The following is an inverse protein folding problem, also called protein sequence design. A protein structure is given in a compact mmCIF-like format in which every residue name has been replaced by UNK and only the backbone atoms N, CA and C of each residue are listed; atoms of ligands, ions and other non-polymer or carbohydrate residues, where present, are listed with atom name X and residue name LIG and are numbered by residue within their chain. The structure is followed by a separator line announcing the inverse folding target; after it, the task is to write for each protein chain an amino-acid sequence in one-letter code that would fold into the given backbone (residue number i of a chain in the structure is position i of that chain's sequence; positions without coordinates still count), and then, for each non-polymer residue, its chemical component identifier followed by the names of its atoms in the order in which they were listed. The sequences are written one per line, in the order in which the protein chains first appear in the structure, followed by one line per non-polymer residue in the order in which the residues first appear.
data_IF_066487756169
#
_entry.id   IF_066487756169
#
_cell.length_a   1.000
_cell.length_b   1.000
_cell.length_c   1.000
_cell.angle_alpha   90.00
_cell.angle_beta   90.00
_cell.angle_gamma   90.00
#
_symmetry.space_group_name_H-M   'P 1'
#
loop_
_entity.id
_entity.type
_entity.pdbx_description
1 polymer ?
#
# COMPACT_ATOMS: atom_id res chain seq x y z
N UNK A 1 -11.49 -12.81 -2.58
CA UNK A 1 -10.23 -12.27 -2.71
C UNK A 1 -8.96 -13.30 -2.12
N UNK A 2 -8.21 -13.69 -2.72
CA UNK A 2 -7.32 -14.43 -2.52
C UNK A 2 -6.64 -13.81 -1.18
N UNK A 3 -6.31 -14.66 -0.35
CA UNK A 3 -5.54 -13.82 1.00
C UNK A 3 -4.05 -14.16 0.38
N UNK A 4 -3.53 -12.68 0.43
CA UNK A 4 -2.49 -11.89 0.36
C UNK A 4 -1.52 -12.77 1.03
N UNK A 5 -0.20 -13.26 0.04
CA UNK A 5 0.85 -13.72 1.12
C UNK A 5 1.31 -12.95 3.07
N UNK A 6 0.92 -11.35 2.87
CA UNK A 6 0.93 -10.75 3.40
C UNK A 6 -0.34 -10.58 4.74
N UNK A 7 -1.60 -11.68 4.48
CA UNK A 7 -2.68 -11.55 5.26
C UNK A 7 -1.69 -12.77 6.31
N UNK A 8 -0.68 -13.60 5.91
CA UNK A 8 -0.90 -14.55 6.77
C UNK A 8 0.88 -14.26 7.74
N UNK A 9 1.41 -13.43 7.36
CA UNK A 9 2.32 -12.75 8.23
C UNK A 9 1.60 -11.52 9.00
N UNK A 10 0.65 -10.86 8.66
CA UNK A 10 -0.10 -10.05 9.44
C UNK A 10 -0.55 -10.73 10.79
N UNK A 11 -1.42 -12.03 10.47
CA UNK A 11 -2.16 -12.91 11.39
C UNK A 11 -0.97 -13.41 12.06
N UNK A 12 0.29 -13.71 11.77
CA UNK A 12 1.49 -14.40 12.40
C UNK A 12 1.70 -13.29 13.71
N UNK A 13 2.16 -11.95 12.69
CA UNK A 13 2.61 -10.23 13.54
C UNK A 13 1.32 -10.24 14.74
N UNK A 14 0.11 -10.09 14.43
CA UNK A 14 -0.88 -10.12 15.07
C UNK A 14 -0.90 -11.00 16.89
N UNK A 15 -0.33 -12.61 16.13
CA UNK A 15 -0.12 -13.59 16.86
C UNK A 15 1.09 -13.92 17.90
N UNK A 16 1.93 -12.28 17.80
CA UNK A 16 3.23 -12.00 18.52
C UNK A 16 4.38 -13.12 17.92
N UNK A 17 4.33 -14.07 16.96
CA UNK A 17 5.28 -14.80 16.09
C UNK A 17 6.12 -14.21 15.15
N UNK A 18 5.53 -12.85 14.94
CA UNK A 18 6.66 -11.55 14.10
C UNK A 18 6.48 -10.67 15.05
N UNK A 19 7.65 -10.13 15.18
CA UNK A 19 7.98 -8.76 15.56
C UNK A 19 9.34 -7.98 15.02
N UNK A 20 8.94 -6.66 14.84
CA UNK A 20 10.22 -5.66 14.75
C UNK A 20 10.52 -5.09 15.54
N UNK A 21 11.27 -4.12 15.66
CA UNK A 21 11.95 -2.82 16.83
C UNK A 21 10.95 -1.64 16.14
N UNK A 22 10.36 -1.13 16.78
CA UNK A 22 8.79 -0.10 16.69
C UNK A 22 9.74 0.35 15.50
N UNK A 23 10.72 1.07 15.68
CA UNK A 23 11.38 1.80 14.99
C UNK A 23 11.66 1.69 13.50
N UNK A 24 12.00 0.06 13.35
CA UNK A 24 12.28 -0.39 11.78
C UNK A 24 10.52 -0.54 11.69
N UNK A 25 10.00 -0.90 12.16
CA UNK A 25 8.38 -1.18 11.64
C UNK A 25 8.07 -0.31 11.15
N UNK A 26 8.18 1.00 11.83
CA UNK A 26 7.79 2.48 11.21
C UNK A 26 7.97 2.62 10.10
N UNK A 27 9.59 2.87 10.07
CA UNK A 27 10.30 3.51 8.91
C UNK A 27 9.81 2.65 7.99
N UNK A 28 9.64 1.37 7.48
CA UNK A 28 9.12 0.67 6.54
C UNK A 28 7.47 0.69 6.01
N UNK A 29 6.58 1.15 7.66
CA UNK A 29 5.26 1.48 7.04
C UNK A 29 5.42 2.86 6.33
N UNK A 30 6.28 3.56 6.89
CA UNK A 30 6.24 4.57 6.22
C UNK A 30 6.38 5.05 4.77
N UNK A 31 7.50 4.20 4.52
CA UNK A 31 7.94 4.05 2.80
C UNK A 31 6.90 3.36 2.12
N UNK A 32 5.89 2.12 2.46
CA UNK A 32 5.04 2.04 2.12
C UNK A 32 3.74 2.49 1.64
N UNK A 33 3.41 3.70 2.78
CA UNK A 33 2.60 4.70 2.76
C UNK A 33 3.18 5.75 1.46
N UNK A 34 4.41 5.86 1.09
CA UNK A 34 4.44 6.86 0.58
C UNK A 34 4.44 6.27 -1.23
N UNK A 35 4.82 5.16 -1.05
CA UNK A 35 4.59 4.44 -2.24
C UNK A 35 2.86 4.54 -2.64
N UNK A 36 1.86 4.08 -1.69
CA UNK A 36 0.60 4.20 -1.94
C UNK A 36 0.59 5.31 -2.45
N UNK A 37 0.97 6.32 -1.74
CA UNK A 37 0.44 7.68 -2.59
C UNK A 37 1.23 8.06 -3.65
N UNK A 38 2.30 7.54 -3.79
CA UNK A 38 2.85 7.56 -5.41
C UNK A 38 1.86 6.72 -5.98
N UNK A 39 1.44 5.55 -5.86
CA UNK A 39 0.53 5.02 -6.69
C UNK A 39 -0.83 5.80 -7.04
N UNK A 40 -1.32 6.17 -6.13
CA UNK A 40 -2.35 6.66 -6.32
C UNK A 40 -2.38 8.02 -6.94
N UNK A 41 -1.49 8.79 -7.11
CA UNK A 41 -1.58 9.62 -8.00
C UNK A 41 -1.32 9.10 -9.54
N UNK A 42 -0.71 7.81 -9.81
CA UNK A 42 -0.15 7.16 -10.80
C UNK A 42 -1.48 6.77 -11.25
N UNK A 43 -2.24 5.84 -10.34
CA UNK A 43 -3.55 5.28 -11.15
C UNK A 43 -4.61 6.73 -11.68
N UNK A 44 -4.56 7.79 -10.85
CA UNK A 44 -5.66 8.89 -10.97
C UNK A 44 -4.84 9.15 -12.17
N UNK A 45 -4.28 9.50 -13.11
CA UNK A 45 -3.17 10.07 -14.25
C UNK A 45 -3.35 8.99 -15.26
N UNK A 46 -3.30 7.16 -14.69
CA UNK A 46 -3.61 6.31 -16.13
C UNK A 46 -5.15 7.05 -16.52
N UNK A 47 -5.86 7.29 -15.46
CA UNK A 47 -7.26 7.22 -16.60
C UNK A 47 -7.55 8.36 -17.42
N UNK A 48 -6.00 9.01 -17.65
CA UNK A 48 -5.81 10.30 -18.60
C UNK A 48 -5.99 9.55 -19.94
N UNK A 49 -5.21 8.70 -20.02
CA UNK A 49 -4.96 7.75 -20.96
C UNK A 49 -6.44 7.83 -21.75
N UNK A 50 -7.67 7.10 -21.20
CA UNK A 50 -8.78 7.16 -21.99
C UNK A 50 -9.32 8.30 -22.83
N UNK A 51 -8.90 9.91 -22.83
CA UNK A 51 -9.10 10.74 -23.34
C UNK A 51 -7.54 11.44 -24.31
N UNK A 52 -6.94 10.33 -24.22
CA UNK A 52 -5.34 10.61 -25.22
C UNK A 52 -6.14 10.87 -26.97
N UNK A 53 -6.04 11.79 -27.68
CA UNK A 53 -6.26 12.34 -28.72
C UNK A 53 -5.54 12.94 -29.47
N UNK A 54 -5.62 13.03 -30.78
CA UNK A 54 -4.85 14.66 -31.62
C UNK A 54 -4.16 13.29 -32.37
N UNK A 55 -4.32 11.78 -33.19
CA UNK A 55 -3.56 11.25 -33.92
C UNK A 55 -3.66 11.28 -35.76
N UNK A 56 -4.63 12.29 -36.02
CA UNK A 56 -5.68 12.28 -36.83
C UNK A 56 -6.14 11.54 -37.04
N UNK A 57 -6.49 11.70 -38.98
CA UNK A 57 -8.25 10.51 -39.15
C UNK A 57 -8.08 9.24 -40.17
N UNK A 58 -6.23 9.13 -39.59
CA UNK A 58 -6.10 7.85 -40.64
C UNK A 58 -6.21 6.38 -39.91
N UNK A 59 -6.79 5.32 -40.32
CA UNK A 59 -7.14 4.08 -39.77
C UNK A 59 -6.36 3.71 -38.28
N UNK A 60 -5.11 4.19 -38.63
CA UNK A 60 -3.79 3.48 -37.82
C UNK A 60 -4.16 4.86 -36.50
N UNK A 61 -4.09 5.76 -36.62
CA UNK A 61 -4.25 6.81 -35.75
C UNK A 61 -5.64 6.36 -34.72
N UNK A 62 -6.93 5.99 -35.54
CA UNK A 62 -8.08 5.37 -34.61
C UNK A 62 -7.73 4.33 -33.83
N UNK A 63 -6.62 3.21 -34.71
CA UNK A 63 -6.38 1.97 -34.04
C UNK A 63 -6.22 2.21 -32.61
N UNK A 64 -4.91 3.19 -32.71
CA UNK A 64 -3.79 3.88 -31.38
C UNK A 64 -4.59 4.39 -30.29
N UNK A 65 -5.42 5.25 -30.78
CA UNK A 65 -6.45 5.93 -29.98
C UNK A 65 -7.41 4.84 -29.39
N UNK A 66 -7.75 3.42 -29.78
CA UNK A 66 -8.37 2.69 -29.49
C UNK A 66 -7.15 2.12 -28.14
N UNK A 67 -5.60 1.54 -28.64
CA UNK A 67 -5.50 0.60 -27.80
C UNK A 67 -4.91 1.66 -26.58
N UNK A 68 -5.02 3.02 -26.55
CA UNK A 68 -4.56 4.08 -25.09
C UNK A 68 -5.98 3.76 -24.46
N UNK A 69 -6.97 3.66 -24.88
CA UNK A 69 -8.50 4.16 -24.62
C UNK A 69 -9.08 2.51 -23.86
N UNK A 70 -8.67 1.16 -24.24
CA UNK A 70 -8.73 0.03 -23.67
C UNK A 70 -7.85 -0.13 -22.55
N UNK A 71 -6.40 0.53 -22.66
CA UNK A 71 -5.48 0.12 -21.59
C UNK A 71 -5.90 1.00 -20.77
N UNK A 72 -6.36 2.16 -20.65
CA UNK A 72 -7.35 2.68 -19.34
C UNK A 72 -8.14 2.38 -19.01
N UNK A 73 -9.21 1.47 -19.86
CA UNK A 73 -10.72 0.81 -19.32
C UNK A 73 -11.02 0.05 -18.06
N UNK A 74 -11.14 0.82 -17.54
CA UNK A 74 -11.36 -0.19 -15.39
C UNK A 74 -12.05 -1.27 -15.96
N UNK A 75 -12.61 -1.96 -17.20
CA UNK A 75 -13.78 -2.66 -17.26
C UNK A 75 -12.65 -4.13 -17.35
N UNK A 76 -11.41 -4.08 -18.13
CA UNK A 76 -9.97 -5.35 -18.21
C UNK A 76 -9.71 -5.20 -16.80
N UNK A 77 -9.35 -6.38 -16.52
CA UNK A 77 -8.40 -7.01 -15.14
C UNK A 77 -6.99 -6.42 -16.01
N UNK A 78 -6.87 -6.40 -16.49
CA UNK A 78 -5.48 -5.90 -17.00
C UNK A 78 -4.95 -5.08 -17.47
N UNK A 79 -6.17 -3.95 -17.16
CA UNK A 79 -5.88 -2.31 -17.47
C UNK A 79 -4.79 -1.82 -16.52
N UNK A 80 -4.40 -0.72 -16.70
CA UNK A 80 -3.45 0.05 -15.98
C UNK A 80 -3.93 0.54 -14.89
N UNK A 81 -5.24 1.06 -14.18
CA UNK A 81 -5.40 1.11 -13.28
C UNK A 81 -5.30 0.44 -12.53
N UNK A 82 -6.39 -1.23 -13.00
CA UNK A 82 -6.37 -1.64 -12.42
C UNK A 82 -5.35 -2.76 -11.75
N UNK A 83 -4.50 -3.14 -12.80
CA UNK A 83 -3.17 -3.42 -12.09
C UNK A 83 -2.05 -3.08 -11.29
N UNK A 84 -2.53 -0.98 -10.97
CA UNK A 84 -1.71 -0.62 -10.05
C UNK A 84 -2.56 -0.56 -8.99
N UNK A 85 -3.84 -0.75 -8.73
CA UNK A 85 -4.64 -0.80 -7.61
C UNK A 85 -4.40 -1.99 -6.93
N UNK A 86 -4.23 -3.27 -8.04
CA UNK A 86 -3.84 -4.16 -7.29
C UNK A 86 -2.09 -4.36 -6.56
N UNK A 87 -1.05 -3.96 -7.44
CA UNK A 87 -0.01 -3.22 -6.58
C UNK A 87 -0.27 -2.42 -5.43
N UNK A 88 -0.88 -1.43 -5.07
CA UNK A 88 -1.39 -0.26 -4.34
C UNK A 88 -2.17 -1.23 -3.25
N UNK A 89 -2.58 -2.12 -3.42
CA UNK A 89 -3.47 -3.16 -2.33
C UNK A 89 -2.81 -3.95 -1.45
N UNK A 90 -1.81 -4.88 -2.55
CA UNK A 90 -0.24 -5.41 -1.80
C UNK A 90 0.25 -4.65 -0.89
N UNK A 91 0.92 -3.55 -1.17
CA UNK A 91 1.85 -2.35 -0.36
C UNK A 91 0.99 -1.96 0.46
N UNK A 92 -0.20 -1.97 0.44
CA UNK A 92 -1.36 -1.55 1.67
C UNK A 92 -0.97 -2.77 2.78
N UNK A 93 -1.39 -3.84 2.41
CA UNK A 93 -1.62 -5.28 2.83
C UNK A 93 0.17 -5.42 3.90
N UNK A 94 1.23 -4.63 3.08
CA UNK A 94 2.90 -4.62 3.64
C UNK A 94 3.08 -3.69 5.04
N UNK A 95 2.11 -2.59 4.69
CA UNK A 95 1.85 -1.79 5.40
C UNK A 95 1.82 -1.83 6.59
N UNK A 96 0.11 -2.65 6.94
CA UNK A 96 -0.23 -3.61 7.89
C UNK A 96 0.35 -3.85 8.74
N UNK A 97 0.78 -5.43 7.82
CA UNK A 97 1.94 -6.23 8.57
C UNK A 97 3.52 -5.65 9.45
N UNK A 98 4.20 -4.59 8.63
CA UNK A 98 4.75 -4.11 9.48
C UNK A 98 4.55 -3.22 10.56
N UNK A 99 3.61 -2.60 10.75
CA UNK A 99 2.39 -1.63 11.70
C UNK A 99 2.23 -2.85 12.83
N UNK A 100 1.72 -4.24 12.37
CA UNK A 100 1.26 -5.15 13.09
C UNK A 100 2.68 -5.98 13.83
N UNK A 101 3.58 -5.84 13.33
CA UNK A 101 5.08 -6.78 13.89
C UNK A 101 5.44 -5.26 14.55
N UNK A 102 5.64 -4.24 14.39
CA UNK A 102 6.23 -3.56 15.72
C UNK A 102 5.25 -3.34 17.01
N UNK A 103 3.77 -3.42 16.63
CA UNK A 103 2.80 -3.56 17.87
C UNK A 103 2.87 -4.67 18.51
N UNK A 104 3.03 -5.83 17.56
CA UNK A 104 3.71 -7.08 18.59
C UNK A 104 4.97 -7.30 19.42
N UNK A 105 5.55 -6.15 19.04
CA UNK A 105 6.82 -6.08 20.01
C UNK A 105 7.03 -5.39 21.03
N UNK A 106 6.32 -4.01 21.28
CA UNK A 106 5.48 -3.42 22.01
C UNK A 106 4.98 -3.97 22.93
N UNK A 107 3.97 -4.88 22.44
CA UNK A 107 2.99 -5.84 23.30
C UNK A 107 4.33 -6.99 24.23
N UNK A 108 4.94 -7.32 23.59
CA UNK A 108 6.23 -8.68 24.26
C UNK A 108 6.87 -7.71 25.65
N UNK A 109 6.89 -6.41 25.03
CA UNK A 109 8.26 -5.84 25.85
C UNK A 109 7.48 -5.15 27.06
N UNK A 110 6.51 -4.53 27.11
CA UNK A 110 5.05 -4.23 27.87
C UNK A 110 4.99 -5.29 29.27
N UNK A 111 4.62 -6.88 28.45
CA UNK A 111 5.04 -7.99 29.16
C UNK A 111 6.05 -8.74 30.16
N UNK A 112 7.19 -7.97 29.83
CA UNK A 112 8.22 -8.34 30.23
C UNK A 112 9.20 -7.39 30.90
N UNK A 113 8.31 -6.31 30.59
CA UNK A 113 9.87 -4.93 31.08
C UNK A 113 8.27 -3.68 31.65
N UNK A 114 8.33 -3.73 32.89
CA UNK A 114 7.96 -2.49 34.13
C UNK A 114 9.11 -1.39 34.30
N UNK A 115 9.87 -1.68 32.81
CA UNK A 115 11.05 -1.16 33.40
C UNK A 115 11.90 -0.49 31.90
N UNK A 116 11.70 0.99 31.52
CA UNK A 116 12.25 1.71 31.18
C UNK A 116 12.69 1.64 29.71
N UNK A 117 11.56 1.55 29.07
CA UNK A 117 11.78 2.21 27.52
C UNK A 117 10.84 3.41 26.88
N UNK A 118 11.27 4.32 26.19
CA UNK A 118 10.82 5.84 25.83
C UNK A 118 10.01 5.72 24.97
N UNK A 119 9.39 4.23 24.56
CA UNK A 119 8.76 4.04 23.17
C UNK A 119 7.60 3.34 23.92
N UNK A 120 6.00 4.13 24.22
CA UNK A 120 5.12 3.24 24.59
C UNK A 120 4.02 2.74 22.89
N UNK A 121 3.45 1.66 23.59
CA UNK A 121 2.28 1.76 22.73
C UNK A 121 0.88 2.67 22.03
N UNK A 122 0.95 3.50 22.90
CA UNK A 122 0.10 4.73 22.47
C UNK A 122 1.17 6.03 21.04
N UNK A 123 2.45 5.97 21.85
CA UNK A 123 3.14 6.86 21.02
C UNK A 123 3.16 6.32 19.69
N UNK A 124 3.30 5.06 19.39
CA UNK A 124 3.27 4.08 18.34
C UNK A 124 2.07 4.25 17.38
N UNK A 125 0.76 4.20 18.32
CA UNK A 125 0.04 4.36 17.24
C UNK A 125 -0.48 5.60 16.69
N UNK A 126 -0.15 6.48 17.72
CA UNK A 126 -0.46 8.27 17.42
C UNK A 126 0.95 8.28 16.19
N UNK A 127 1.71 7.50 15.46
CA UNK A 127 2.61 7.75 14.58
C UNK A 127 2.28 6.39 13.42
N UNK A 128 1.43 5.47 13.72
CA UNK A 128 0.62 4.84 12.79
C UNK A 128 -0.32 5.87 11.96
N UNK A 129 -1.38 6.24 12.57
CA UNK A 129 -2.60 7.17 11.96
C UNK A 129 -1.41 8.45 11.73
N UNK A 130 -0.76 9.22 11.95
CA UNK A 130 0.18 9.63 10.74
C UNK A 130 0.29 9.26 9.24
N UNK A 131 0.86 7.50 10.01
CA UNK A 131 1.50 6.66 8.36
C UNK A 131 -0.07 6.81 7.79
N UNK A 132 -1.08 6.28 7.73
CA UNK A 132 -2.24 5.61 7.18
C UNK A 132 -2.94 6.95 6.76
N UNK A 133 -2.53 8.25 7.08
CA UNK A 133 -3.09 9.81 6.93
C UNK A 133 -2.61 9.89 5.31
N UNK A 134 -1.22 9.60 5.15
CA UNK A 134 -0.86 9.98 4.42
C UNK A 134 -1.48 8.83 2.51
N UNK A 135 -1.93 7.74 2.82
CA UNK A 135 -2.54 6.76 1.91
C UNK A 135 -3.92 7.02 1.56
N UNK A 136 -4.75 8.36 2.53
CA UNK A 136 -5.72 9.39 1.59
C UNK A 136 -5.92 10.17 0.70
#
# INVERSE_FOLDING_TARGET
MADSEFDTYTKAAKAGRVQLKPQAALDCANMCADLIHELNQTISKSGELATVTGFGNLPNATDLAKRYADRANPQYDSSMPNVLTKHRDVVNDMMETFIASGRAYLKAEDHSAADLSGYTLSSYDTQVDSCRAKTK
#
